data_IF_551505759369
#
_entry.id   IF_551505759369
#
_cell.length_a   1.000
_cell.length_b   1.000
_cell.length_c   1.000
_cell.angle_alpha   90.00
_cell.angle_beta   90.00
_cell.angle_gamma   90.00
#
_symmetry.space_group_name_H-M   'P 1'
#
loop_
_entity.id
_entity.type
_entity.pdbx_description
1 polymer ?
#
# COMPACT_ATOMS: atom_id res chain seq x y z
N UNK A 1 39.53 1.56 11.33
CA UNK A 1 37.94 2.18 11.95
C UNK A 1 36.78 1.38 10.59
N UNK A 2 36.29 0.39 10.73
CA UNK A 2 35.48 -0.69 10.38
C UNK A 2 34.19 0.36 10.26
N UNK A 3 33.68 0.92 9.23
CA UNK A 3 32.48 1.20 9.65
C UNK A 3 31.56 -0.08 9.31
N UNK A 4 31.22 0.04 11.05
CA UNK A 4 29.99 -0.48 11.13
C UNK A 4 28.33 -0.41 10.13
N UNK A 5 28.87 -0.88 8.67
CA UNK A 5 28.00 -0.97 8.19
C UNK A 5 26.50 -2.23 8.19
N UNK A 6 25.42 -1.30 9.01
CA UNK A 6 24.27 -2.23 9.58
C UNK A 6 23.60 -3.20 8.51
N UNK A 7 23.85 -4.43 8.52
CA UNK A 7 23.39 -5.62 7.53
C UNK A 7 21.74 -4.49 6.66
N UNK A 8 22.35 -4.51 5.41
CA UNK A 8 21.19 -4.15 4.28
C UNK A 8 19.89 -5.01 4.69
N UNK A 9 19.00 -4.30 5.00
CA UNK A 9 17.62 -5.51 5.23
C UNK A 9 17.40 -6.05 4.04
N UNK A 10 16.66 -7.49 4.18
CA UNK A 10 15.99 -8.06 3.16
C UNK A 10 15.26 -6.99 2.21
N UNK A 11 15.80 -7.09 0.71
CA UNK A 11 14.99 -6.40 0.00
C UNK A 11 14.80 -7.23 -1.30
N UNK A 12 13.49 -6.93 -2.41
CA UNK A 12 13.54 -7.24 -3.77
C UNK A 12 14.05 -5.67 -4.11
N UNK A 13 14.58 -5.73 -5.83
CA UNK A 13 15.09 -4.89 -6.26
C UNK A 13 15.37 -4.76 -7.85
N UNK A 14 15.33 -4.18 -8.04
CA UNK A 14 15.51 -4.21 -9.90
C UNK A 14 15.89 -2.63 -10.44
N UNK A 15 15.86 -2.65 -11.99
CA UNK A 15 16.16 -1.11 -12.08
C UNK A 15 15.26 0.11 -11.87
N UNK A 16 13.58 -0.53 -11.87
CA UNK A 16 12.99 0.04 -11.97
C UNK A 16 12.49 0.63 -10.02
N UNK A 17 12.22 -0.35 -9.12
CA UNK A 17 11.75 -0.22 -7.88
C UNK A 17 12.78 -0.94 -6.88
N UNK A 18 12.28 -0.87 -5.37
CA UNK A 18 13.25 -1.39 -4.67
C UNK A 18 11.91 -1.55 -3.69
N UNK A 19 11.86 -2.46 -3.11
CA UNK A 19 11.15 -2.84 -1.72
C UNK A 19 12.32 -3.36 -0.10
N UNK A 20 12.08 -2.74 0.44
CA UNK A 20 13.08 -2.99 1.82
C UNK A 20 12.04 -4.01 2.77
N UNK A 21 11.95 -4.44 3.67
CA UNK A 21 11.35 -5.10 4.37
C UNK A 21 12.53 -5.46 6.11
N UNK A 22 11.56 -4.82 7.12
CA UNK A 22 12.29 -5.19 8.48
C UNK A 22 12.26 -6.18 9.08
N UNK A 23 13.71 -6.31 9.00
CA UNK A 23 14.39 -7.79 10.04
C UNK A 23 13.52 -8.17 11.37
N UNK A 24 12.97 -7.00 11.88
CA UNK A 24 12.88 -7.71 13.03
C UNK A 24 11.19 -7.21 13.62
N UNK A 25 10.35 -7.11 12.30
CA UNK A 25 9.05 -6.28 12.14
C UNK A 25 8.27 -6.38 11.30
N UNK A 26 8.47 -7.06 10.14
CA UNK A 26 8.38 -7.03 8.89
C UNK A 26 7.31 -5.85 8.44
N UNK A 27 7.45 -4.52 8.51
CA UNK A 27 6.97 -3.69 8.30
C UNK A 27 8.02 -3.19 7.26
N UNK A 28 7.70 -2.60 5.80
CA UNK A 28 8.24 -2.76 4.93
C UNK A 28 8.28 -0.63 4.41
N UNK A 29 8.94 -0.60 3.01
CA UNK A 29 8.57 1.08 2.56
C UNK A 29 9.65 0.55 0.74
N UNK A 30 8.64 1.09 0.01
CA UNK A 30 9.33 1.14 -1.65
C UNK A 30 9.13 2.35 -1.65
N UNK A 31 10.13 2.10 -2.89
CA UNK A 31 10.48 3.47 -3.52
C UNK A 31 11.67 3.12 -5.01
N UNK A 32 11.94 4.36 -5.84
CA UNK A 32 12.35 3.96 -7.36
C UNK A 32 13.81 3.60 -7.12
N UNK A 33 14.60 3.29 -7.69
CA UNK A 33 16.19 2.88 -8.13
C UNK A 33 16.42 4.02 -9.41
N UNK A 34 16.49 3.62 -10.82
CA UNK A 34 16.39 4.48 -11.85
C UNK A 34 15.23 5.30 -12.23
N UNK A 35 13.77 4.40 -11.37
CA UNK A 35 12.35 5.01 -12.02
C UNK A 35 11.64 4.83 -13.07
N UNK A 36 10.72 5.72 -13.47
CA UNK A 36 10.76 5.21 -14.93
C UNK A 36 11.73 5.86 -16.02
N UNK A 37 11.99 5.07 -16.72
CA UNK A 37 12.93 5.54 -17.97
C UNK A 37 12.61 6.50 -18.84
N UNK A 38 11.38 6.77 -18.28
CA UNK A 38 10.32 8.12 -19.59
C UNK A 38 10.29 9.26 -18.80
N UNK A 39 10.79 8.96 -17.27
CA UNK A 39 10.44 10.02 -16.47
C UNK A 39 11.92 10.69 -15.79
N UNK A 40 12.89 11.64 -16.67
CA UNK A 40 13.77 11.90 -15.67
C UNK A 40 13.39 12.76 -14.17
N UNK A 41 13.98 12.45 -13.43
CA UNK A 41 14.17 13.09 -12.19
C UNK A 41 13.18 12.52 -11.37
N UNK A 42 12.64 11.05 -11.28
CA UNK A 42 11.94 10.61 -10.45
C UNK A 42 12.75 9.06 -10.43
N UNK A 43 14.30 9.07 -10.43
CA UNK A 43 14.93 8.19 -10.03
C UNK A 43 15.25 8.72 -8.46
N UNK A 44 15.69 7.39 -7.69
CA UNK A 44 15.90 7.65 -6.03
C UNK A 44 14.94 8.02 -5.04
N UNK A 45 13.75 7.94 -5.12
CA UNK A 45 12.79 8.37 -4.49
C UNK A 45 11.55 7.79 -4.28
N UNK A 46 11.20 7.99 -2.58
CA UNK A 46 10.34 6.72 -2.31
C UNK A 46 9.02 7.10 -2.65
N UNK A 47 7.93 5.66 -2.77
CA UNK A 47 6.95 6.06 -2.86
C UNK A 47 6.18 5.71 -1.45
N UNK A 48 6.73 5.57 -0.23
CA UNK A 48 6.67 5.42 1.09
C UNK A 48 7.00 6.21 1.77
N UNK A 49 6.79 6.36 2.90
CA UNK A 49 7.48 7.45 4.08
C UNK A 49 8.67 5.97 4.34
N UNK A 50 9.87 6.86 4.92
CA UNK A 50 10.73 6.30 5.38
C UNK A 50 11.93 5.53 4.37
N UNK A 51 11.30 5.71 3.29
CA UNK A 51 12.53 5.09 1.90
C UNK A 51 13.76 5.97 1.80
N UNK A 52 14.74 5.21 2.09
CA UNK A 52 15.97 5.99 1.65
C UNK A 52 17.13 4.99 0.86
N UNK A 53 17.50 5.48 -0.50
CA UNK A 53 18.15 5.11 -1.55
C UNK A 53 19.23 4.68 -0.68
N UNK A 54 20.41 5.47 -0.28
CA UNK A 54 21.75 5.12 -0.08
C UNK A 54 21.93 5.06 1.35
N UNK A 55 21.27 4.00 2.10
CA UNK A 55 21.11 3.37 3.18
C UNK A 55 19.96 2.41 3.46
N UNK A 56 19.46 2.83 4.62
CA UNK A 56 18.35 1.92 5.61
C UNK A 56 17.73 2.71 5.85
N UNK A 57 16.33 2.19 4.87
CA UNK A 57 15.14 2.67 4.89
C UNK A 57 14.79 2.86 6.52
N UNK A 58 14.02 3.62 6.69
CA UNK A 58 13.35 3.98 8.26
C UNK A 58 11.81 3.54 8.16
N UNK A 59 11.88 2.40 8.00
CA UNK A 59 10.21 1.45 7.32
C UNK A 59 9.57 1.35 8.52
N UNK A 60 9.50 2.46 9.68
CA UNK A 60 8.54 2.10 11.01
C UNK A 60 6.98 2.16 10.62
N UNK A 61 6.59 2.92 9.18
CA UNK A 61 5.36 3.21 9.20
C UNK A 61 4.04 2.82 8.23
N UNK A 62 4.27 1.72 7.31
CA UNK A 62 3.95 1.15 6.65
C UNK A 62 4.13 -0.97 6.86
N UNK A 63 2.63 -0.95 7.18
CA UNK A 63 2.59 -2.28 7.93
C UNK A 63 1.75 -3.17 7.85
N UNK A 64 1.18 -3.86 8.61
CA UNK A 64 -0.15 -5.00 8.78
C UNK A 64 -0.38 -5.01 10.45
N UNK A 65 -1.94 -5.07 10.49
CA UNK A 65 -2.53 -5.34 11.74
C UNK A 65 -3.84 -6.40 11.01
N UNK A 66 -3.44 -7.52 12.25
CA UNK A 66 -5.10 -8.63 11.75
C UNK A 66 -5.93 -7.84 12.96
N UNK A 67 -7.30 -8.76 12.22
CA UNK A 67 -7.99 -8.66 13.75
C UNK A 67 -8.42 -10.58 13.52
N UNK A 68 -8.94 -10.80 14.62
CA UNK A 68 -8.60 -12.29 15.25
C UNK A 68 -10.24 -11.83 16.06
N UNK A 69 -11.32 -12.86 15.15
CA UNK A 69 -12.57 -13.17 16.23
C UNK A 69 -12.91 -14.30 16.67
N UNK A 70 -13.11 -14.92 17.51
CA UNK A 70 -12.96 -16.13 18.46
C UNK A 70 -14.29 -16.16 18.73
N UNK A 71 -14.48 -17.54 18.89
CA UNK A 71 -15.90 -18.52 18.57
C UNK A 71 -16.57 -18.17 19.54
N UNK A 72 -16.49 -17.06 21.13
CA UNK A 72 -16.80 -17.04 22.13
C UNK A 72 -17.46 -15.08 21.77
N UNK A 73 -16.75 -14.76 20.38
CA UNK A 73 -16.68 -13.89 20.33
C UNK A 73 -15.79 -12.72 20.64
N UNK A 74 -14.89 -12.82 21.18
CA UNK A 74 -14.04 -11.39 21.69
C UNK A 74 -13.67 -11.31 20.10
N UNK A 75 -13.05 -10.08 20.30
CA UNK A 75 -12.39 -9.77 18.85
C UNK A 75 -11.12 -9.16 19.19
N UNK A 76 -9.78 -9.59 18.75
CA UNK A 76 -8.50 -9.39 19.33
C UNK A 76 -7.92 -8.25 17.58
N UNK A 77 -7.44 -6.94 18.17
CA UNK A 77 -6.66 -6.41 16.91
C UNK A 77 -5.48 -7.14 16.93
N UNK A 78 -4.27 -7.31 15.91
CA UNK A 78 -2.83 -7.74 16.25
C UNK A 78 -2.49 -6.84 15.02
N UNK A 79 -1.68 -5.58 15.66
CA UNK A 79 -0.15 -5.08 14.75
C UNK A 79 0.95 -5.94 15.03
N UNK A 80 0.65 -6.18 13.56
CA UNK A 80 2.41 -7.21 13.23
C UNK A 80 3.55 -6.54 13.38
N UNK A 81 3.87 -5.38 13.86
CA UNK A 81 4.61 -4.66 13.69
C UNK A 81 5.62 -4.48 14.69
N UNK A 82 4.24 -5.13 15.95
CA UNK A 82 4.91 -4.83 17.14
C UNK A 82 5.19 -6.34 17.71
N UNK A 83 5.06 -6.81 17.18
CA UNK A 83 5.99 -8.29 17.28
C UNK A 83 7.34 -8.96 15.87
N UNK A 84 8.10 -9.62 16.59
CA UNK A 84 8.82 -9.87 16.30
C UNK A 84 9.03 -11.39 15.19
N UNK A 85 8.93 -11.33 14.07
CA UNK A 85 9.02 -12.84 13.25
C UNK A 85 9.39 -13.45 14.03
N UNK A 86 8.86 -14.89 13.49
CA UNK A 86 9.49 -16.11 14.04
C UNK A 86 11.09 -16.56 13.82
N UNK A 87 11.61 -15.99 12.84
CA UNK A 87 12.79 -16.39 11.84
C UNK A 87 12.61 -14.55 11.53
N UNK A 88 14.20 -14.43 10.96
CA UNK A 88 14.66 -12.94 10.05
C UNK A 88 13.95 -13.20 9.34
N UNK A 89 13.25 -12.14 8.26
CA UNK A 89 12.55 -12.27 7.31
C UNK A 89 13.57 -12.64 6.02
N UNK A 90 14.08 -13.62 5.03
CA UNK A 90 14.85 -13.67 4.02
C UNK A 90 14.34 -13.91 2.52
N UNK A 91 15.07 -13.62 1.65
CA UNK A 91 14.76 -13.72 0.42
C UNK A 91 14.57 -15.13 -0.09
N UNK A 92 13.72 -15.51 -0.81
CA UNK A 92 14.02 -17.03 -1.66
C UNK A 92 14.26 -17.26 -2.71
N UNK A 93 14.16 -18.15 -3.42
CA UNK A 93 14.69 -18.31 -5.16
C UNK A 93 13.67 -17.54 -6.01
N UNK A 94 12.87 -16.93 -6.03
CA UNK A 94 11.97 -16.21 -6.91
C UNK A 94 12.02 -14.81 -6.36
N UNK A 95 13.56 -14.15 -5.74
CA UNK A 95 13.31 -12.94 -5.06
C UNK A 95 12.15 -12.39 -4.44
N UNK A 96 11.50 -13.49 -3.88
CA UNK A 96 10.59 -12.84 -2.76
C UNK A 96 10.99 -12.54 -1.72
N UNK A 97 10.68 -11.51 -0.52
CA UNK A 97 11.23 -11.19 0.57
C UNK A 97 9.67 -12.01 1.50
N UNK A 98 10.40 -12.57 2.41
CA UNK A 98 9.47 -13.61 2.86
C UNK A 98 9.12 -13.04 4.68
N UNK A 99 8.07 -13.03 5.13
CA UNK A 99 8.36 -12.91 6.89
C UNK A 99 7.23 -13.84 7.56
N UNK A 100 7.45 -14.25 8.60
CA UNK A 100 6.50 -15.58 8.84
C UNK A 100 6.38 -15.22 10.60
N UNK A 101 5.41 -14.92 10.82
CA UNK A 101 4.87 -14.80 12.76
C UNK A 101 3.96 -15.77 12.77
N UNK A 102 4.14 -16.67 14.00
CA UNK A 102 3.07 -17.55 14.70
C UNK A 102 2.55 -17.32 16.15
N UNK A 103 1.55 -16.52 15.79
CA UNK A 103 0.57 -16.24 17.26
C UNK A 103 0.42 -17.90 17.76
N UNK A 104 0.89 -17.79 18.87
CA UNK A 104 0.38 -19.06 20.13
C UNK A 104 -0.84 -19.05 20.22
N UNK A 105 -1.28 -17.40 20.76
CA UNK A 105 -2.52 -17.27 21.49
C UNK A 105 -3.75 -18.03 20.57
N UNK A 106 -3.51 -17.39 19.30
CA UNK A 106 -5.09 -17.85 18.45
C UNK A 106 -4.75 -19.24 17.75
N UNK A 107 -3.36 -19.83 17.52
CA UNK A 107 -3.20 -20.84 16.82
C UNK A 107 -2.77 -20.34 15.29
N UNK A 108 -2.40 -18.84 15.22
CA UNK A 108 -2.13 -18.72 13.62
C UNK A 108 -1.13 -18.80 13.28
N UNK A 109 -0.52 -18.65 12.17
CA UNK A 109 0.56 -18.79 11.31
C UNK A 109 -0.04 -17.43 10.12
N UNK A 110 0.92 -16.57 10.45
CA UNK A 110 0.90 -15.70 9.29
C UNK A 110 2.14 -15.37 8.23
N UNK A 111 1.90 -15.44 6.79
CA UNK A 111 3.10 -15.24 6.70
C UNK A 111 2.98 -13.99 5.30
N UNK A 112 3.87 -12.92 5.26
CA UNK A 112 4.21 -12.26 4.58
C UNK A 112 5.08 -12.50 2.99
N UNK A 113 4.37 -12.33 2.08
CA UNK A 113 5.24 -11.98 0.30
C UNK A 113 5.58 -10.70 0.53
N UNK A 114 6.31 -10.28 0.11
CA UNK A 114 6.76 -9.29 -1.00
C UNK A 114 7.85 -9.45 -2.17
N UNK A 115 7.34 -9.04 -3.12
CA UNK A 115 7.81 -9.28 -4.49
C UNK A 115 7.78 -8.25 -5.35
N UNK A 116 8.54 -8.10 -6.49
CA UNK A 116 8.66 -6.94 -7.49
C UNK A 116 7.96 -8.16 -8.58
N UNK A 117 6.70 -7.17 -9.50
CA UNK A 117 6.19 -8.10 -10.16
C UNK A 117 5.74 -7.47 -11.18
N UNK A 118 5.10 -7.66 -12.63
CA UNK A 118 5.02 -7.22 -13.66
C UNK A 118 3.51 -6.04 -13.67
N UNK A 119 4.07 -4.86 -13.97
CA UNK A 119 2.32 -3.70 -13.69
C UNK A 119 1.90 -3.90 -15.43
N UNK A 120 1.07 -4.21 -14.78
CA UNK A 120 -0.42 -4.43 -16.29
C UNK A 120 -0.26 -2.99 -17.03
N UNK A 121 -0.16 -1.37 -16.16
CA UNK A 121 -0.03 -0.58 -16.86
C UNK A 121 0.81 -0.29 -17.66
N UNK A 122 2.41 -0.69 -17.27
CA UNK A 122 3.50 -0.38 -17.51
C UNK A 122 4.20 -1.10 -18.69
N UNK A 123 3.80 -2.45 -18.23
CA UNK A 123 4.86 -3.43 -18.66
C UNK A 123 5.71 -4.12 -18.85
N UNK A 124 6.01 -3.38 -17.35
CA UNK A 124 7.36 -3.76 -16.32
C UNK A 124 7.63 -3.87 -15.71
N UNK A 125 8.94 -4.73 -14.68
CA UNK A 125 8.94 -4.74 -13.36
C UNK A 125 8.54 -3.87 -12.37
N UNK A 126 7.95 -2.96 -12.40
CA UNK A 126 7.79 -1.69 -11.51
C UNK A 126 6.83 -1.51 -10.58
N UNK A 127 6.25 -2.55 -9.98
CA UNK A 127 5.06 -2.59 -9.02
C UNK A 127 5.34 -4.13 -8.42
N UNK A 128 5.04 -3.84 -6.94
CA UNK A 128 5.17 -4.76 -5.99
C UNK A 128 3.89 -4.99 -5.50
N UNK A 129 4.34 -6.74 -5.42
CA UNK A 129 3.24 -7.46 -4.86
C UNK A 129 3.47 -7.29 -3.28
N UNK A 130 2.69 -7.49 -2.39
CA UNK A 130 2.49 -7.09 -0.90
C UNK A 130 1.22 -8.55 -0.60
N UNK A 131 1.52 -9.42 -0.40
CA UNK A 131 0.64 -10.76 -0.10
C UNK A 131 0.83 -11.30 1.39
N UNK A 132 -0.46 -11.17 2.44
CA UNK A 132 -0.25 -12.23 3.07
C UNK A 132 -1.21 -13.40 2.87
N UNK A 133 -0.31 -14.46 3.46
CA UNK A 133 -1.32 -15.64 3.94
C UNK A 133 -1.46 -16.13 4.63
N UNK A 134 -2.39 -16.31 5.51
CA UNK A 134 -2.34 -16.68 6.79
C UNK A 134 -3.33 -18.45 6.91
N UNK A 135 -2.29 -18.89 7.89
CA UNK A 135 -2.89 -20.40 8.26
C UNK A 135 -3.76 -20.72 9.45
N UNK A 136 -4.53 -20.85 9.94
CA UNK A 136 -5.09 -21.97 11.33
C UNK A 136 -4.91 -22.90 11.66
N UNK A 137 -4.22 -22.86 12.35
CA UNK A 137 -3.53 -24.41 13.55
C UNK A 137 -4.72 -24.31 14.67
N UNK A 138 -5.83 -23.26 14.82
CA UNK A 138 -6.19 -23.29 16.00
C UNK A 138 -7.76 -24.76 15.84
N UNK A 139 -7.86 -25.67 16.60
CA UNK A 139 -9.02 -26.69 16.82
C UNK A 139 -10.27 -26.31 16.61
N UNK A 140 -10.22 -24.89 17.22
CA UNK A 140 -11.85 -24.62 16.92
C UNK A 140 -11.47 -23.34 16.14
N UNK A 141 -12.96 -23.76 15.43
CA UNK A 141 -13.12 -22.58 13.96
C UNK A 141 -12.81 -20.96 15.11
N UNK A 142 -12.27 -20.09 14.10
CA UNK A 142 -11.92 -18.63 13.81
C UNK A 142 -11.85 -17.67 12.84
N UNK A 143 -12.04 -16.61 13.22
CA UNK A 143 -11.95 -15.59 12.31
C UNK A 143 -11.38 -14.84 12.26
N UNK A 144 -10.42 -14.74 10.90
CA UNK A 144 -9.14 -13.65 10.53
C UNK A 144 -9.16 -12.62 9.54
N UNK A 145 -9.30 -11.08 9.57
CA UNK A 145 -9.12 -10.28 8.69
C UNK A 145 -7.78 -9.48 8.38
N UNK A 146 -7.89 -9.07 7.94
CA UNK A 146 -6.09 -8.04 7.67
C UNK A 146 -6.28 -6.76 7.02
N UNK A 147 -5.56 -5.80 8.14
CA UNK A 147 -5.51 -4.46 7.03
C UNK A 147 -4.20 -4.49 6.72
N UNK A 148 -3.71 -3.82 5.33
CA UNK A 148 -2.57 -3.04 5.18
C UNK A 148 -2.47 -1.82 5.59
N UNK A 149 -1.64 -1.15 6.11
CA UNK A 149 -1.68 0.14 5.99
C UNK A 149 -0.12 0.82 5.67
N UNK A 150 -0.25 1.71 4.49
CA UNK A 150 0.60 2.31 3.74
C UNK A 150 0.79 3.98 4.01
N UNK A 151 2.02 3.94 4.44
CA UNK A 151 2.04 5.65 4.99
C UNK A 151 2.84 6.20 3.18
N UNK A 152 1.64 7.17 2.84
CA UNK A 152 2.04 7.43 1.65
C UNK A 152 3.23 9.21 0.93
N UNK A 153 4.53 8.69 0.85
CA UNK A 153 5.15 10.22 0.52
C UNK A 153 5.54 9.55 -0.51
N UNK A 154 5.16 10.62 -1.76
CA UNK A 154 5.69 10.09 -3.01
C UNK A 154 6.95 11.56 -2.99
N UNK A 155 8.12 10.88 -3.48
CA UNK A 155 9.30 11.90 -3.43
C UNK A 155 9.68 12.93 -1.87
N UNK A 156 9.56 13.88 -2.01
CA UNK A 156 9.36 14.49 -0.75
C UNK A 156 8.06 15.01 -0.41
N UNK A 157 6.56 15.02 -0.69
CA UNK A 157 5.70 14.89 -1.20
C UNK A 157 4.62 14.11 0.31
N UNK A 158 4.33 14.47 1.38
CA UNK A 158 3.84 13.74 2.38
C UNK A 158 2.47 13.59 2.70
N UNK A 159 1.78 14.70 1.85
CA UNK A 159 0.27 15.13 1.51
C UNK A 159 0.36 15.36 0.05
N UNK A 160 1.18 14.27 -0.43
CA UNK A 160 0.70 13.60 -2.18
C UNK A 160 -0.59 13.75 -2.64
N UNK A 161 -1.25 14.53 -3.74
CA UNK A 161 -2.41 14.52 -4.40
C UNK A 161 -3.08 13.08 -4.84
N UNK A 162 -3.95 12.96 -4.29
CA UNK A 162 -5.05 11.48 -4.65
C UNK A 162 -5.42 11.64 -6.04
N UNK A 163 -5.41 10.89 -6.73
CA UNK A 163 -6.91 10.80 -8.06
C UNK A 163 -7.02 9.44 -7.50
N UNK A 164 -8.49 8.87 -7.59
CA UNK A 164 -9.36 7.87 -7.74
C UNK A 164 -10.08 8.14 -8.87
N UNK A 165 -9.92 6.85 -9.78
CA UNK A 165 -10.76 6.44 -11.33
C UNK A 165 -12.78 7.19 -10.62
N UNK A 166 -13.30 7.69 -11.15
CA UNK A 166 -15.03 8.17 -11.53
C UNK A 166 -14.97 8.95 -10.16
N UNK A 167 -13.70 9.53 -9.44
CA UNK A 167 -14.20 10.04 -8.16
C UNK A 167 -13.16 11.82 -8.43
N UNK A 168 -12.35 11.65 -8.97
CA UNK A 168 -11.22 12.96 -9.26
C UNK A 168 -10.50 12.56 -8.19
N UNK A 169 -9.74 14.00 -7.77
CA UNK A 169 -8.81 14.25 -6.95
C UNK A 169 -9.39 14.37 -5.94
N UNK A 170 -9.14 13.66 -4.67
CA UNK A 170 -9.11 13.32 -3.15
C UNK A 170 -8.00 14.75 -2.34
N UNK A 171 -8.71 15.51 -1.52
CA UNK A 171 -8.42 16.32 -0.44
C UNK A 171 -8.69 16.43 0.86
N UNK A 172 -9.83 15.39 0.98
CA UNK A 172 -10.47 15.56 2.23
C UNK A 172 -10.24 13.55 2.50
N UNK A 173 -10.13 13.70 3.78
CA UNK A 173 -10.61 11.52 4.01
C UNK A 173 -11.96 10.98 3.64
N UNK A 174 -11.32 9.86 2.31
CA UNK A 174 -12.61 9.32 1.99
C UNK A 174 -12.64 7.42 1.83
N UNK A 175 -13.87 7.37 2.22
CA UNK A 175 -13.61 5.89 2.36
C UNK A 175 -14.82 5.34 1.22
N UNK A 176 -14.08 4.24 0.92
CA UNK A 176 -14.52 3.35 -0.09
C UNK A 176 -15.56 1.88 0.51
N UNK A 177 -16.46 1.23 0.13
CA UNK A 177 -17.08 -0.03 0.80
C UNK A 177 -17.68 -1.05 0.12
N UNK A 178 -16.88 -2.59 -0.27
CA UNK A 178 -17.51 -3.29 -1.33
C UNK A 178 -17.41 -3.09 -2.71
N UNK A 179 -18.49 -2.83 -3.37
CA UNK A 179 -18.58 -2.69 -5.00
C UNK A 179 -18.06 -1.02 -5.20
N UNK A 180 -18.26 0.02 -4.32
CA UNK A 180 -17.10 1.42 -4.48
C UNK A 180 -15.86 0.82 -3.99
N UNK A 181 -15.28 0.30 -3.86
CA UNK A 181 -13.50 0.36 -3.98
C UNK A 181 -13.56 0.45 -5.08
N UNK A 182 -12.40 1.39 -5.77
CA UNK A 182 -11.89 1.34 -7.31
C UNK A 182 -11.01 0.19 -7.40
N UNK A 183 -10.58 0.42 -8.76
CA UNK A 183 -9.92 -0.29 -9.86
C UNK A 183 -8.51 -0.39 -9.50
N UNK A 184 -8.09 0.94 -8.64
CA UNK A 184 -7.05 1.60 -8.36
C UNK A 184 -6.73 2.92 -7.71
N UNK A 185 -6.07 3.52 -7.18
CA UNK A 185 -5.74 4.50 -6.88
C UNK A 185 -4.46 5.17 -7.24
N UNK A 186 -3.84 6.44 -7.27
CA UNK A 186 -2.97 7.12 -8.04
C UNK A 186 -2.55 8.31 -6.74
N UNK A 187 -1.18 8.55 -6.39
CA UNK A 187 -0.77 10.08 -5.96
C UNK A 187 0.59 10.08 -6.48
N UNK A 188 0.53 11.66 -6.64
CA UNK A 188 1.59 12.07 -7.64
C UNK A 188 2.51 13.00 -6.62
N UNK A 189 3.54 13.18 -6.80
CA UNK A 189 4.58 14.41 -6.32
C UNK A 189 3.97 15.19 -6.56
N UNK A 190 3.83 15.39 -7.67
CA UNK A 190 3.53 17.30 -8.35
C UNK A 190 1.86 17.85 -7.56
N UNK A 191 1.93 18.69 -6.88
CA UNK A 191 0.68 19.21 -6.19
C UNK A 191 -0.27 19.43 -7.80
N UNK A 192 0.14 19.43 -9.10
CA UNK A 192 -0.59 20.07 -9.90
C UNK A 192 -0.78 18.57 -10.77
N UNK A 193 -0.67 16.98 -10.64
CA UNK A 193 -0.96 16.16 -11.34
C UNK A 193 -0.02 16.40 -13.13
N UNK A 194 1.26 16.87 -12.54
CA UNK A 194 2.35 16.95 -14.37
C UNK A 194 2.64 15.50 -14.20
N UNK A 195 2.66 15.21 -16.01
CA UNK A 195 2.69 13.83 -15.99
C UNK A 195 4.06 13.37 -16.29
N UNK A 196 5.13 14.34 -16.29
CA UNK A 196 6.50 13.78 -16.01
C UNK A 196 6.82 13.84 -14.86
N UNK A 197 6.45 13.48 -14.01
CA UNK A 197 6.49 13.65 -12.02
C UNK A 197 6.27 12.46 -11.79
N UNK A 198 7.55 12.43 -10.78
CA UNK A 198 7.07 11.03 -10.15
C UNK A 198 5.39 10.22 -9.82
N UNK A 199 5.12 9.41 -9.72
CA UNK A 199 3.42 8.71 -9.24
C UNK A 199 3.72 7.40 -9.28
N UNK A 200 3.03 6.96 -8.31
CA UNK A 200 2.86 5.64 -7.48
C UNK A 200 1.23 5.50 -7.82
N UNK A 201 1.11 4.03 -7.91
CA UNK A 201 -0.23 3.53 -8.19
C UNK A 201 -0.30 2.44 -7.08
N UNK A 202 -1.94 2.33 -6.80
CA UNK A 202 -2.46 1.14 -5.99
C UNK A 202 -3.23 0.00 -6.62
N UNK A 203 -3.06 -1.12 -7.01
CA UNK A 203 -3.73 -1.65 -8.24
C UNK A 203 -4.43 -2.54 -6.84
N UNK A 204 -6.28 -2.45 -6.07
CA UNK A 204 -6.76 -3.08 -5.91
C UNK A 204 -7.77 -3.91 -6.19
N UNK A 205 -8.28 -4.39 -7.76
CA UNK A 205 -8.69 -5.50 -7.81
C UNK A 205 -8.50 -5.99 -9.13
N UNK A 206 -7.70 -5.66 -9.83
CA UNK A 206 -7.10 -6.68 -10.61
C UNK A 206 -6.01 -7.42 -10.97
N UNK A 207 -5.93 -8.98 -10.43
CA UNK A 207 -4.96 -9.95 -10.52
C UNK A 207 -5.26 -10.46 -8.44
N UNK A 208 -5.75 -9.07 -7.78
CA UNK A 208 -6.01 -9.81 -6.19
C UNK A 208 -7.19 -10.09 -6.17
N UNK A 209 -7.92 -10.44 -4.79
CA UNK A 209 -8.94 -10.37 -3.84
C UNK A 209 -9.17 -9.11 -3.45
N UNK A 210 -10.07 -8.38 -4.29
CA UNK A 210 -10.08 -6.65 -3.75
C UNK A 210 -10.54 -6.70 -1.87
N UNK A 211 -9.90 -5.10 -1.41
CA UNK A 211 -10.38 -5.01 0.00
C UNK A 211 -11.75 -4.97 0.09
N UNK A 212 -12.30 -5.14 1.06
CA UNK A 212 -13.62 -5.01 1.52
C UNK A 212 -14.07 -3.29 1.91
N UNK A 213 -13.14 -2.69 2.18
CA UNK A 213 -12.76 -1.17 2.80
C UNK A 213 -11.39 -1.00 2.18
N UNK A 214 -11.39 0.71 1.58
CA UNK A 214 -10.24 1.24 1.34
C UNK A 214 -10.44 2.51 2.05
N UNK A 215 -9.70 2.95 2.72
CA UNK A 215 -9.14 4.54 3.31
C UNK A 215 -8.43 5.05 2.46
N UNK A 216 -8.65 6.55 1.94
CA UNK A 216 -7.66 7.42 2.27
C UNK A 216 -8.06 7.97 3.31
N UNK A 217 -6.68 8.70 3.99
CA UNK A 217 -7.21 9.29 5.53
C UNK A 217 -5.69 10.07 5.85
N UNK A 218 -6.17 10.75 6.58
CA UNK A 218 -4.60 11.69 7.38
C UNK A 218 -3.98 10.32 8.26
N UNK A 219 -2.44 10.24 7.93
CA UNK A 219 -1.44 9.78 9.17
C UNK A 219 -2.30 9.84 10.40
N UNK A 220 -2.40 11.39 10.84
CA UNK A 220 -2.41 11.59 12.22
C UNK A 220 -0.85 11.69 13.57
N UNK A 221 -0.81 12.95 12.59
CA UNK A 221 0.75 13.32 13.22
C UNK A 221 0.67 14.75 14.72
N UNK A 222 0.57 14.10 15.75
CA UNK A 222 0.80 14.87 16.92
C UNK A 222 1.35 16.69 16.72
N UNK A 223 2.46 16.02 15.81
CA UNK A 223 3.84 17.58 15.36
C UNK A 223 2.59 18.77 14.58
N UNK A 224 1.70 17.98 13.72
CA UNK A 224 0.97 19.06 13.00
C UNK A 224 -0.21 19.45 14.02
N UNK A 225 -0.23 19.46 15.18
CA UNK A 225 -1.13 18.90 16.25
C UNK A 225 -2.73 17.99 15.19
N UNK A 226 -2.43 17.50 15.15
CA UNK A 226 -3.48 16.54 14.66
C UNK A 226 -3.61 15.42 15.94
N UNK A 227 -4.86 15.36 16.05
CA UNK A 227 -5.41 14.52 17.30
C UNK A 227 -5.90 13.19 17.08
N UNK A 228 -6.43 12.81 15.98
CA UNK A 228 -6.77 11.69 15.06
C UNK A 228 -6.26 11.39 14.37
N UNK A 229 -6.10 10.38 13.41
CA UNK A 229 -5.98 9.52 11.96
C UNK A 229 -5.30 8.22 12.23
N UNK A 230 -5.13 7.61 11.06
CA UNK A 230 -5.20 6.21 10.71
C UNK A 230 -4.35 5.34 11.33
N UNK A 231 -3.22 6.49 12.13
CA UNK A 231 -2.25 5.45 12.81
C UNK A 231 -2.34 4.85 14.39
N UNK A 232 -3.77 5.91 15.34
CA UNK A 232 -4.11 6.05 16.33
C UNK A 232 -5.01 5.04 16.67
N UNK A 233 -5.32 4.07 15.33
CA UNK A 233 -6.35 3.15 15.23
C UNK A 233 -5.79 1.51 14.91
N UNK A 234 -5.54 0.73 15.57
CA UNK A 234 -5.27 -0.81 15.10
C UNK A 234 -6.68 -1.22 14.02
N UNK A 235 -7.66 -0.92 13.99
CA UNK A 235 -8.35 -1.36 13.37
C UNK A 235 -9.79 -0.36 13.05
N UNK A 236 -10.52 0.02 13.66
CA UNK A 236 -11.88 0.65 13.71
C UNK A 236 -11.41 2.43 13.92
N UNK A 237 -11.27 2.42 12.41
CA UNK A 237 -11.49 4.22 12.10
C UNK A 237 -12.36 4.46 11.81
N UNK A 238 -13.15 5.58 11.96
CA UNK A 238 -14.04 5.87 11.18
C UNK A 238 -13.62 7.49 10.97
N UNK A 239 -13.98 7.60 9.41
CA UNK A 239 -13.61 8.29 8.72
C UNK A 239 -13.89 10.50 8.58
N UNK A 240 -13.29 10.81 8.93
CA UNK A 240 -13.54 12.26 8.83
C UNK A 240 -13.62 13.09 7.71
N UNK A 241 -14.96 13.13 6.81
CA UNK A 241 -14.88 13.54 5.83
C UNK A 241 -14.66 15.39 5.72
N UNK A 242 -13.93 16.42 6.75
CA UNK A 242 -13.82 17.19 6.56
C UNK A 242 -12.42 17.77 7.15
N UNK A 243 -11.03 16.61 7.39
CA UNK A 243 -9.99 16.29 7.55
C UNK A 243 -9.29 16.10 6.57
N UNK A 244 -8.41 17.43 6.38
CA UNK A 244 -7.38 17.31 4.94
C UNK A 244 -6.46 15.93 4.77
N UNK A 245 -6.78 15.38 3.48
CA UNK A 245 -5.27 14.95 3.34
C UNK A 245 -3.80 14.95 3.11
N UNK A 246 -4.09 16.75 2.82
CA UNK A 246 -2.89 17.49 1.78
C UNK A 246 -1.49 17.89 3.09
N UNK A 247 -0.84 16.50 4.01
CA UNK A 247 -0.39 17.17 4.71
C UNK A 247 0.60 16.25 5.19
N UNK A 248 0.39 15.01 5.70
CA UNK A 248 0.39 13.77 6.12
C UNK A 248 -0.64 12.42 6.09
N UNK A 249 -0.12 11.76 5.24
CA UNK A 249 -1.38 11.11 4.74
C UNK A 249 -1.03 9.35 4.60
N UNK A 250 -2.64 8.68 4.61
CA UNK A 250 -1.83 7.16 4.18
C UNK A 250 -3.31 6.47 3.50
N UNK A 251 -3.11 5.33 3.44
CA UNK A 251 -4.24 4.48 2.79
C UNK A 251 -3.78 3.39 3.54
N UNK A 252 -5.35 2.86 3.77
CA UNK A 252 -5.81 1.57 4.47
C UNK A 252 -6.40 0.98 3.78
N UNK A 253 -6.19 -0.54 3.42
CA UNK A 253 -6.64 -1.69 2.85
C UNK A 253 -7.57 -2.58 3.82
N UNK A 254 -8.58 -3.00 3.68
CA UNK A 254 -9.15 -3.79 4.99
C UNK A 254 -9.81 -4.95 4.21
N UNK A 255 -9.14 -6.00 4.02
CA UNK A 255 -9.89 -7.40 4.25
C UNK A 255 -10.73 -7.76 5.11
N UNK A 256 -11.97 -8.06 5.54
CA UNK A 256 -13.23 -8.62 6.59
C UNK A 256 -12.88 -9.81 6.63
N UNK A 257 -12.91 -10.36 8.54
CA UNK A 257 -12.80 -11.33 8.96
C UNK A 257 -13.77 -12.48 8.61
N UNK A 258 -12.57 -13.52 7.76
CA UNK A 258 -13.36 -14.63 7.05
C UNK A 258 -12.61 -15.92 7.94
N UNK A 259 -14.25 -16.97 8.17
CA UNK A 259 -13.94 -17.98 8.80
C UNK A 259 -12.61 -19.02 8.49
N UNK A 260 -12.11 -19.60 9.36
CA UNK A 260 -11.23 -20.32 9.09
C UNK A 260 -11.57 -21.83 10.24
N UNK A 261 -11.43 -22.90 9.53
CA UNK A 261 -11.18 -23.98 10.07
C UNK A 261 -9.90 -24.29 10.43
N UNK A 262 -9.38 -25.35 10.97
CA UNK A 262 -7.87 -25.90 11.30
C UNK A 262 -7.58 -26.37 10.24
N UNK A 263 -6.13 -25.99 10.02
CA UNK A 263 -5.36 -26.02 8.89
C UNK A 263 -5.79 -25.48 7.40
N UNK A 264 -7.33 -24.96 7.75
CA UNK A 264 -7.17 -23.70 6.39
C UNK A 264 -6.87 -22.28 6.08
N UNK A 265 -6.34 -22.10 5.06
CA UNK A 265 -5.80 -20.47 5.00
C UNK A 265 -6.45 -19.44 4.17
N UNK A 266 -5.94 -17.93 4.11
CA UNK A 266 -6.71 -17.18 3.37
C UNK A 266 -5.28 -16.59 2.60
N UNK A 267 -5.50 -15.83 1.39
CA UNK A 267 -4.65 -15.16 1.23
C UNK A 267 -5.04 -13.64 1.12
N UNK A 268 -4.54 -12.57 1.23
CA UNK A 268 -4.63 -10.93 0.54
C UNK A 268 -3.71 -10.47 0.25
N UNK A 269 -4.14 -9.65 -0.70
CA UNK A 269 -3.06 -9.28 -1.50
C UNK A 269 -3.09 -8.11 -1.89
N UNK A 270 -2.11 -7.10 -2.75
CA UNK A 270 -2.56 -5.95 -3.13
C UNK A 270 -1.13 -5.36 -4.28
N UNK A 271 -1.35 -4.64 -5.32
CA UNK A 271 -0.42 -4.08 -5.77
C UNK A 271 0.24 -2.59 -5.41
N UNK A 272 1.28 -2.52 -5.40
CA UNK A 272 1.91 -0.94 -5.34
C UNK A 272 2.99 -0.49 -5.73
N UNK A 273 3.25 0.46 -6.99
CA UNK A 273 4.97 0.71 -7.01
C UNK A 273 4.85 2.32 -8.07
N UNK A 274 4.93 2.37 -8.97
CA UNK A 274 5.19 3.22 -10.27
C UNK A 274 4.11 2.88 -10.79
N UNK A 275 3.33 4.49 -11.08
CA UNK A 275 2.31 4.38 -12.07
C UNK A 275 2.51 4.42 -13.45
N UNK A 276 1.67 3.47 -14.19
CA UNK A 276 1.89 4.13 -15.99
C UNK A 276 1.71 5.45 -16.15
N UNK A 277 1.63 4.97 -17.55
CA UNK A 277 1.23 6.96 -18.36
C UNK A 277 0.26 7.54 -17.82
N UNK A 278 0.54 8.96 -17.72
CA UNK A 278 -0.68 9.72 -16.70
C UNK A 278 -0.60 10.98 -16.25
N UNK A 279 -1.78 12.02 -16.58
CA UNK A 279 -1.15 13.26 -15.49
C UNK A 279 -1.72 14.51 -16.60
N UNK A 280 -1.09 15.63 -16.06
CA UNK A 280 -1.37 16.81 -17.17
C UNK A 280 -2.24 17.54 -17.08
N UNK A 281 -3.34 17.59 -18.18
CA UNK A 281 -4.46 18.00 -18.54
C UNK A 281 -5.76 17.16 -18.58
N UNK A 282 -5.38 16.16 -19.35
CA UNK A 282 -5.81 14.74 -20.01
C UNK A 282 -5.10 13.94 -20.16
N UNK A 283 -5.80 13.04 -19.20
CA UNK A 283 -5.11 11.36 -20.29
C UNK A 283 -6.35 10.14 -20.64
N UNK A 284 -6.23 9.51 -20.81
CA UNK A 284 -6.51 8.16 -20.87
C UNK A 284 -6.09 7.02 -20.40
N UNK A 285 -6.46 6.16 -19.27
CA UNK A 285 -6.08 5.09 -19.07
C UNK A 285 -6.76 4.11 -19.70
N UNK A 286 -5.82 2.82 -19.89
CA UNK A 286 -6.46 1.77 -20.24
C UNK A 286 -5.46 0.61 -19.57
N UNK A 287 -6.06 -1.05 -19.45
CA UNK A 287 -4.68 -1.96 -19.86
C UNK A 287 -4.23 -1.72 -21.29
N UNK A 288 -2.94 -2.30 -20.77
CA UNK A 288 -1.66 -1.87 -21.94
C UNK A 288 -1.81 -3.23 -23.18
N UNK A 289 -2.16 -4.18 -22.74
CA UNK A 289 -2.84 -5.14 -23.42
C UNK A 289 -4.24 -5.92 -23.04
N UNK A 290 -4.95 -6.09 -23.80
CA UNK A 290 -6.81 -6.93 -23.62
C UNK A 290 -6.44 -8.13 -23.97
N UNK A 291 -6.76 -9.27 -23.01
CA UNK A 291 -6.60 -10.67 -23.22
C UNK A 291 -7.97 -11.17 -23.85
N UNK A 292 -7.77 -12.30 -24.36
CA UNK A 292 -9.27 -12.75 -25.47
C UNK A 292 -10.25 -13.53 -24.22
N UNK A 293 -9.57 -14.00 -23.10
CA UNK A 293 -10.38 -14.42 -21.87
C UNK A 293 -11.08 -13.91 -21.14
N UNK A 294 -10.61 -12.10 -21.27
CA UNK A 294 -11.14 -10.87 -20.78
C UNK A 294 -12.21 -10.26 -21.22
N UNK A 295 -13.44 -10.38 -22.07
CA UNK A 295 -14.23 -9.35 -22.73
C UNK A 295 -14.26 -8.02 -22.34
N UNK A 296 -13.72 -7.42 -21.67
CA UNK A 296 -14.66 -6.42 -20.88
C UNK A 296 -13.23 -5.97 -20.23
N UNK A 297 -13.20 -4.44 -20.49
CA UNK A 297 -11.66 -3.87 -19.80
C UNK A 297 -12.29 -2.54 -19.55
N UNK A 298 -11.43 -1.77 -18.51
CA UNK A 298 -11.96 -0.40 -18.10
C UNK A 298 -11.21 0.40 -18.66
N UNK A 299 -11.79 1.62 -19.02
CA UNK A 299 -11.08 2.90 -19.64
C UNK A 299 -11.26 4.08 -18.62
N UNK A 300 -10.54 4.85 -18.35
CA UNK A 300 -10.80 5.74 -17.63
C UNK A 300 -10.11 7.14 -18.42
N UNK A 301 -11.08 8.10 -18.91
CA UNK A 301 -10.60 9.41 -19.25
C UNK A 301 -10.85 10.55 -17.85
N UNK A 302 -9.52 10.95 -17.69
CA UNK A 302 -9.58 12.26 -16.85
C UNK A 302 -9.25 13.82 -17.66
N UNK A 303 -9.65 14.75 -17.14
CA UNK A 303 -9.90 15.95 -17.17
C UNK A 303 -9.95 17.07 -16.65
N UNK A 304 -8.58 17.89 -16.26
CA UNK A 304 -8.13 18.97 -15.39
C UNK A 304 -9.07 20.00 -15.53
N UNK A 305 -9.75 20.51 -15.35
CA UNK A 305 -10.14 22.04 -15.73
C UNK A 305 -9.58 23.07 -14.94
N UNK A 306 -8.10 23.51 -15.63
CA UNK A 306 -7.54 24.82 -14.88
C UNK A 306 -8.29 25.88 -14.88
N UNK A 307 -9.35 26.34 -15.06
CA UNK A 307 -9.90 27.57 -14.95
C UNK A 307 -9.86 28.32 -13.88
N UNK A 308 -9.02 28.64 -13.30
CA UNK A 308 -9.20 29.65 -12.31
C UNK A 308 -9.82 31.19 -12.99
N UNK A 309 -10.94 31.27 -12.29
CA UNK A 309 -12.11 32.14 -11.74
C UNK A 309 -11.62 32.36 -10.63
N UNK A 310 -11.00 33.15 -10.17
CA UNK A 310 -11.07 34.03 -9.11
C UNK A 310 -11.94 34.98 -9.20
N UNK A 311 -13.17 35.21 -8.97
CA UNK A 311 -14.17 36.29 -9.05
C UNK A 311 -14.03 36.94 -7.77
N UNK A 312 -12.91 37.89 -7.35
CA UNK A 312 -13.16 38.70 -5.68
C UNK A 312 -14.89 39.33 -6.09
N UNK A 313 -15.58 38.93 -5.19
CA UNK A 313 -16.33 39.65 -4.61
C UNK A 313 -16.74 40.38 -3.32
#
# INVERSE_FOLDING_TARGET
>A
MSLNVCPIPPHAKNDFVRTDVRLTKGTFSIGTTDGDPDITGDEHKGLLYGFEQDGYSDMWSSYATLRVEEIDGNITDVDLSEFRPDQPPFIDEDDTVVTTWFSKDFGLEVSQYVSIIENEHSERKDTVLIEYSITSFNPEPIKVGLRSMMDVRIGSNDGAPYFIPDVGQVIYETEFVGDDVPEYWRAFESANFIANALKAQGTLRTGTTPPDRFIIGRWGNADLGQTDGLYWHEWDYTVDTTALVTEDSAVALYWNPVPLNALENVSFATYYGLAGEGGGEAWLEAPSEVTCDGLEFNASMWLVNNSHTFSLR
#
